data_IF_926514453611
#
_entry.id   IF_926514453611
#
_cell.length_a   1.000
_cell.length_b   1.000
_cell.length_c   1.000
_cell.angle_alpha   90.00
_cell.angle_beta   90.00
_cell.angle_gamma   90.00
#
_symmetry.space_group_name_H-M   'P 1'
#
loop_
_entity.id
_entity.type
_entity.pdbx_description
1 polymer ?
#
# COMPACT_ATOMS: atom_id res chain seq x y z
N UNK A 1 -42.90 -23.73 -11.11
CA UNK A 1 -43.06 -22.20 -10.72
C UNK A 1 -42.36 -21.96 -9.32
N UNK A 2 -42.12 -22.63 -8.65
CA UNK A 2 -41.37 -22.22 -7.47
C UNK A 2 -39.68 -22.48 -7.29
N UNK A 3 -39.12 -23.34 -8.59
CA UNK A 3 -37.63 -23.23 -8.93
C UNK A 3 -37.06 -21.63 -9.60
N UNK A 4 -37.94 -21.60 -10.14
CA UNK A 4 -38.01 -20.62 -10.97
C UNK A 4 -37.64 -19.22 -9.89
N UNK A 5 -38.25 -18.84 -9.09
CA UNK A 5 -38.33 -18.02 -8.24
C UNK A 5 -36.52 -18.10 -7.46
N UNK A 6 -36.58 -19.33 -6.96
CA UNK A 6 -35.40 -19.99 -6.11
C UNK A 6 -33.90 -19.44 -6.77
N UNK A 7 -33.72 -19.73 -8.29
CA UNK A 7 -32.60 -19.97 -9.39
C UNK A 7 -32.58 -18.09 -9.27
N UNK A 8 -33.80 -17.25 -9.57
CA UNK A 8 -33.56 -15.65 -9.55
C UNK A 8 -32.89 -15.22 -7.70
N UNK A 9 -33.31 -15.32 -7.21
CA UNK A 9 -32.83 -15.18 -5.99
C UNK A 9 -31.62 -15.63 -5.83
N UNK A 10 -31.06 -16.76 -5.72
CA UNK A 10 -29.77 -17.31 -5.76
C UNK A 10 -28.90 -16.27 -6.95
N UNK A 11 -29.05 -16.30 -8.12
CA UNK A 11 -28.45 -15.16 -9.06
C UNK A 11 -27.84 -13.83 -7.93
N UNK A 12 -29.23 -13.26 -7.60
CA UNK A 12 -28.92 -11.83 -7.52
C UNK A 12 -28.07 -12.14 -5.93
N UNK A 13 -28.61 -12.74 -4.87
CA UNK A 13 -27.29 -13.12 -3.95
C UNK A 13 -25.95 -13.05 -4.10
N UNK A 14 -25.85 -13.91 -5.29
CA UNK A 14 -24.17 -14.26 -5.58
C UNK A 14 -23.51 -12.92 -6.71
N UNK A 15 -24.65 -12.54 -7.33
CA UNK A 15 -24.22 -11.23 -8.05
C UNK A 15 -23.83 -10.18 -7.22
N UNK A 16 -24.88 -10.00 -6.45
CA UNK A 16 -24.52 -8.87 -5.03
C UNK A 16 -23.17 -8.88 -4.03
N UNK A 17 -22.86 -10.34 -3.62
CA UNK A 17 -21.55 -10.59 -2.53
C UNK A 17 -20.83 -10.46 -3.64
N UNK A 18 -20.48 -10.34 -4.75
CA UNK A 18 -19.26 -9.77 -5.52
C UNK A 18 -18.90 -8.67 -5.53
N UNK A 19 -19.67 -7.82 -4.99
CA UNK A 19 -19.47 -6.41 -5.22
C UNK A 19 -18.87 -6.18 -3.63
N UNK A 20 -18.97 -7.15 -2.73
CA UNK A 20 -18.39 -6.76 -1.58
C UNK A 20 -17.04 -7.35 -1.46
N UNK A 21 -17.06 -8.60 -2.18
CA UNK A 21 -15.71 -8.93 -1.99
C UNK A 21 -14.49 -7.95 -2.80
N UNK A 22 -14.39 -6.97 -3.53
CA UNK A 22 -13.98 -5.96 -3.78
C UNK A 22 -13.47 -4.59 -2.97
N UNK A 23 -14.33 -5.35 -1.81
CA UNK A 23 -14.08 -3.74 -0.67
C UNK A 23 -13.10 -4.64 0.32
N UNK A 24 -13.06 -6.06 0.11
CA UNK A 24 -11.84 -6.53 0.74
C UNK A 24 -10.85 -5.82 1.00
N UNK A 25 -9.83 -4.79 2.03
CA UNK A 25 -8.89 -3.84 1.73
C UNK A 25 -7.59 -5.53 1.82
N UNK A 26 -7.89 -6.27 1.18
CA UNK A 26 -7.11 -7.55 0.96
C UNK A 26 -5.73 -7.38 -0.16
N UNK A 27 -5.91 -6.14 -0.34
CA UNK A 27 -4.77 -4.99 -1.20
C UNK A 27 -3.77 -4.36 0.52
N UNK A 28 -3.89 -5.33 1.72
CA UNK A 28 -2.65 -4.95 2.30
C UNK A 28 -1.43 -5.65 1.11
N UNK A 29 -1.08 -4.13 0.58
CA UNK A 29 -0.18 -4.35 -0.27
C UNK A 29 1.19 -4.81 0.86
N UNK A 30 2.11 -5.73 0.18
CA UNK A 30 2.85 -6.16 1.40
C UNK A 30 4.13 -5.16 1.78
N UNK A 31 3.28 -4.79 2.61
CA UNK A 31 4.16 -3.33 2.97
C UNK A 31 5.70 -3.50 3.60
N UNK A 32 6.58 -3.34 2.75
CA UNK A 32 8.00 -3.65 3.37
C UNK A 32 8.19 -2.43 4.66
N UNK A 33 8.72 -3.00 5.64
CA UNK A 33 9.22 -2.37 6.92
C UNK A 33 9.95 -0.47 6.29
N UNK A 34 9.59 0.30 6.97
CA UNK A 34 10.13 1.41 6.69
C UNK A 34 9.43 2.30 6.09
N UNK A 35 9.21 3.48 5.79
CA UNK A 35 8.85 4.64 4.87
C UNK A 35 8.97 4.88 4.13
N UNK A 36 8.42 5.80 2.44
CA UNK A 36 9.02 6.60 1.49
C UNK A 36 9.72 7.95 1.84
N UNK A 37 11.28 8.01 1.08
CA UNK A 37 11.59 9.07 1.40
C UNK A 37 10.35 10.79 1.01
N UNK A 38 10.22 11.53 1.64
CA UNK A 38 9.64 12.92 1.33
C UNK A 38 10.38 13.32 0.17
N UNK A 39 9.31 13.61 -0.39
CA UNK A 39 9.58 14.38 -1.84
C UNK A 39 9.30 16.07 -1.66
N UNK A 40 10.26 16.46 -1.72
CA UNK A 40 10.62 17.88 -1.76
C UNK A 40 9.60 18.55 -2.75
N UNK A 41 8.73 19.74 -2.17
CA UNK A 41 7.42 20.45 -2.46
C UNK A 41 8.33 21.03 -4.21
N UNK A 42 7.30 21.03 -4.88
CA UNK A 42 8.04 21.54 -6.01
C UNK A 42 8.70 20.76 -7.03
N UNK A 43 9.64 19.55 -6.46
CA UNK A 43 10.60 18.30 -7.12
C UNK A 43 9.27 17.44 -7.59
N UNK A 44 9.61 17.02 -8.71
CA UNK A 44 9.41 15.37 -9.52
C UNK A 44 10.28 14.61 -10.11
N UNK A 45 10.15 13.75 -10.10
CA UNK A 45 11.44 13.16 -10.84
C UNK A 45 10.44 12.66 -12.33
N UNK A 46 10.95 11.60 -12.93
CA UNK A 46 10.47 10.97 -13.95
C UNK A 46 9.15 10.36 -13.78
N UNK A 47 8.48 11.02 -14.80
CA UNK A 47 7.02 10.32 -14.60
C UNK A 47 6.71 8.90 -15.48
N UNK A 48 6.95 7.69 -14.84
CA UNK A 48 6.87 6.71 -14.82
C UNK A 48 6.63 5.75 -14.11
N UNK A 49 5.85 4.93 -14.26
CA UNK A 49 5.30 3.91 -13.32
C UNK A 49 6.12 2.74 -13.42
N UNK A 50 7.18 2.38 -12.93
CA UNK A 50 8.03 1.43 -12.54
C UNK A 50 7.61 0.38 -11.54
N UNK A 51 7.01 0.61 -10.60
CA UNK A 51 6.27 -0.29 -9.77
C UNK A 51 4.80 0.22 -9.35
N UNK A 52 3.82 -0.83 -9.23
CA UNK A 52 2.92 -0.47 -8.41
C UNK A 52 2.81 -0.94 -6.78
N UNK A 53 3.73 -1.53 -6.42
CA UNK A 53 3.70 -1.61 -4.77
C UNK A 53 4.95 -2.36 -4.29
N UNK A 54 5.06 -2.31 -3.20
CA UNK A 54 6.04 -2.69 -2.68
C UNK A 54 6.96 -3.91 -2.96
N UNK A 55 5.49 -4.97 -2.97
CA UNK A 55 6.47 -6.26 -4.46
C UNK A 55 7.35 -6.27 -4.97
N UNK A 56 6.99 -5.50 -6.19
CA UNK A 56 7.51 -5.30 -7.09
C UNK A 56 8.42 -4.78 -7.48
N UNK A 57 9.23 -4.40 -6.05
CA UNK A 57 10.33 -3.84 -6.14
C UNK A 57 11.45 -5.15 -5.01
N UNK A 58 12.51 -4.79 -5.84
CA UNK A 58 13.54 -6.17 -5.54
C UNK A 58 14.33 -5.93 -4.05
N UNK A 59 14.29 -7.27 -3.29
CA UNK A 59 14.74 -7.07 -1.77
C UNK A 59 13.74 -6.53 -0.80
N UNK A 60 14.56 -5.13 0.39
CA UNK A 60 13.67 -4.31 0.90
C UNK A 60 13.00 -3.06 0.38
N UNK A 61 13.52 -2.82 -0.83
CA UNK A 61 13.10 -1.65 -1.92
C UNK A 61 11.81 -1.09 -1.60
N UNK A 62 11.04 -0.12 -1.55
CA UNK A 62 9.76 0.37 -1.34
C UNK A 62 9.45 0.67 -2.48
N UNK A 63 8.15 0.97 -3.14
CA UNK A 63 7.73 1.64 -4.02
C UNK A 63 6.60 2.66 -4.03
N UNK A 64 7.89 3.74 -3.81
CA UNK A 64 7.24 5.54 -3.42
C UNK A 64 7.16 5.86 -4.78
N UNK A 65 5.86 7.23 -4.69
CA UNK A 65 5.89 7.92 -5.58
C UNK A 65 7.15 9.35 -5.21
N UNK A 66 7.65 9.72 -6.65
CA UNK A 66 8.65 10.45 -6.69
C UNK A 66 7.94 11.78 -7.10
N UNK A 67 6.89 12.04 -7.25
CA UNK A 67 5.99 13.25 -7.31
C UNK A 67 5.24 13.27 -8.69
N UNK A 68 5.36 12.85 -9.26
CA UNK A 68 4.83 12.44 -10.67
C UNK A 68 4.47 10.68 -11.03
N UNK A 69 5.22 9.85 -10.71
CA UNK A 69 5.28 8.32 -10.94
C UNK A 69 5.54 7.73 -10.06
N UNK A 70 5.70 6.04 -9.99
CA UNK A 70 6.31 5.28 -8.74
C UNK A 70 7.45 4.67 -9.20
N UNK A 71 8.73 4.51 -8.28
CA UNK A 71 10.07 4.22 -8.07
C UNK A 71 10.22 3.54 -7.39
N UNK A 72 11.20 2.29 -6.97
CA UNK A 72 11.89 1.26 -6.19
C UNK A 72 13.02 2.10 -5.65
N UNK A 73 12.92 2.66 -4.44
CA UNK A 73 13.24 3.20 -3.33
C UNK A 73 13.83 2.27 -2.13
N UNK A 74 14.99 3.16 -1.70
CA UNK A 74 15.21 2.47 -0.38
C UNK A 74 14.51 2.79 0.80
N UNK A 75 14.03 1.98 1.48
CA UNK A 75 13.26 2.61 2.93
C UNK A 75 13.83 3.42 3.86
N UNK A 76 12.94 4.86 4.64
CA UNK A 76 13.34 5.48 5.29
C UNK A 76 13.25 4.91 7.02
N UNK A 77 14.21 4.77 7.83
CA UNK A 77 13.64 4.41 9.01
C UNK A 77 13.99 5.25 10.10
N UNK A 78 12.59 5.37 10.71
CA UNK A 78 12.54 6.42 12.05
C UNK A 78 12.49 5.95 12.88
N UNK A 79 14.10 6.07 13.63
CA UNK A 79 14.00 5.70 14.96
C UNK A 79 12.96 6.37 15.80
N UNK A 80 11.94 5.44 16.30
CA UNK A 80 10.90 5.86 17.38
C UNK A 80 12.12 5.90 19.03
N UNK A 81 12.18 7.07 19.24
CA UNK A 81 12.91 7.86 20.16
C UNK A 81 12.42 7.15 21.77
N UNK A 82 11.92 5.87 21.91
CA UNK A 82 12.02 5.32 23.08
C UNK A 82 13.55 5.29 23.87
N UNK A 83 14.69 5.40 22.72
CA UNK A 83 16.38 4.60 23.30
C UNK A 83 16.76 6.22 23.34
N UNK A 84 16.37 7.82 22.75
CA UNK A 84 17.26 8.40 23.04
C UNK A 84 16.88 9.35 24.52
N UNK A 85 16.51 9.13 25.38
CA UNK A 85 16.49 9.15 26.77
C UNK A 85 17.23 8.64 27.56
N UNK A 86 18.31 7.69 27.14
CA UNK A 86 18.90 7.21 27.47
C UNK A 86 21.08 7.42 26.60
N UNK A 87 20.45 8.47 26.26
CA UNK A 87 21.93 8.76 25.51
C UNK A 87 22.16 10.55 25.59
N UNK A 88 20.69 10.90 25.97
CA UNK A 88 21.07 12.67 26.31
C UNK A 88 21.07 12.43 28.36
N UNK A 89 23.10 12.14 27.85
CA UNK A 89 23.71 12.73 29.04
C UNK A 89 24.02 14.37 28.68
N UNK A 90 22.97 15.17 28.81
CA UNK A 90 23.38 16.53 28.56
C UNK A 90 24.74 17.16 29.55
N UNK A 91 26.11 17.33 29.07
CA UNK A 91 26.69 18.38 30.27
C UNK A 91 26.79 19.57 29.00
#
# INVERSE_FOLDING_TARGET
>A
MKTSTVLVLVAFVVMGMDMAYAWLPVHTTQQKRGACPEVRRGQFGICVEACSGDQSCPREKKCCSNGCGHVCTAPVFKVSISLSRAVQGEN
#
